data_IF_416533653158
#
_entry.id   IF_416533653158
#
_cell.length_a   1.000
_cell.length_b   1.000
_cell.length_c   1.000
_cell.angle_alpha   90.00
_cell.angle_beta   90.00
_cell.angle_gamma   90.00
#
_symmetry.space_group_name_H-M   'P 1'
#
loop_
_entity.id
_entity.type
_entity.pdbx_description
1 polymer ?
#
# COMPACT_ATOMS: atom_id res chain seq x y z
N UNK A 1 -4.55 -2.21 -17.32
CA UNK A 1 -3.97 -2.28 -16.65
C UNK A 1 -4.91 -2.82 -15.11
N UNK A 2 -5.70 -2.48 -14.81
CA UNK A 2 -7.07 -2.76 -14.16
C UNK A 2 -6.91 -4.22 -13.83
N UNK A 3 -7.41 -4.97 -14.84
CA UNK A 3 -7.84 -6.07 -15.32
C UNK A 3 -6.60 -7.18 -14.90
N UNK A 4 -5.34 -6.22 -15.07
CA UNK A 4 -4.00 -7.01 -14.51
C UNK A 4 -4.24 -7.56 -12.96
N UNK A 5 -4.60 -5.88 -12.70
CA UNK A 5 -3.82 -6.19 -11.19
C UNK A 5 -5.54 -6.82 -10.56
N UNK A 6 -6.23 -7.27 -11.12
CA UNK A 6 -7.69 -7.71 -10.57
C UNK A 6 -7.07 -9.09 -10.40
N UNK A 7 -6.66 -9.65 -11.84
CA UNK A 7 -6.16 -10.81 -11.54
C UNK A 7 -5.38 -11.57 -10.63
N UNK A 8 -4.00 -10.37 -10.67
CA UNK A 8 -2.88 -10.82 -9.42
C UNK A 8 -4.23 -10.80 -8.03
N UNK A 9 -4.72 -10.07 -7.95
CA UNK A 9 -5.26 -10.06 -6.44
C UNK A 9 -6.24 -11.51 -6.34
N UNK A 10 -6.89 -11.95 -7.40
CA UNK A 10 -7.44 -13.09 -7.05
C UNK A 10 -6.58 -14.50 -7.56
N UNK A 11 -5.31 -14.32 -8.04
CA UNK A 11 -4.29 -14.70 -8.00
C UNK A 11 -3.73 -15.37 -6.47
N UNK A 12 -4.22 -14.42 -5.28
CA UNK A 12 -3.64 -14.16 -3.74
C UNK A 12 -4.51 -15.67 -3.03
N UNK A 13 -5.62 -15.22 -3.44
CA UNK A 13 -6.58 -16.05 -2.75
C UNK A 13 -7.91 -15.05 -1.81
N UNK A 14 -7.66 -13.99 -2.69
CA UNK A 14 -9.23 -13.33 -2.31
C UNK A 14 -10.58 -13.32 -2.83
N UNK A 15 -11.51 -13.79 -2.32
CA UNK A 15 -11.73 -12.66 -0.55
C UNK A 15 -11.43 -13.82 0.21
N UNK A 16 -11.16 -15.35 0.10
CA UNK A 16 -11.35 -16.15 0.59
C UNK A 16 -10.03 -16.59 1.80
N UNK A 17 -8.95 -15.99 1.36
CA UNK A 17 -7.58 -16.28 2.02
C UNK A 17 -7.37 -15.68 3.11
N UNK A 18 -6.78 -16.10 4.69
CA UNK A 18 -6.60 -15.18 5.50
C UNK A 18 -6.28 -13.95 5.54
N UNK A 19 -5.26 -13.33 4.81
CA UNK A 19 -3.85 -13.06 4.66
C UNK A 19 -4.55 -11.66 3.49
N UNK A 20 -5.07 -10.58 3.41
CA UNK A 20 -4.77 -9.29 2.30
C UNK A 20 -3.80 -9.91 1.29
N UNK A 21 -4.22 -9.51 -0.37
CA UNK A 21 -3.29 -9.65 -1.21
C UNK A 21 -2.66 -7.97 -1.27
N UNK A 22 -1.36 -8.58 -1.71
CA UNK A 22 -0.60 -7.63 -1.25
C UNK A 22 0.00 -7.02 -3.29
N UNK A 23 0.09 -5.89 -3.59
CA UNK A 23 0.44 -5.26 -4.88
C UNK A 23 1.35 -4.36 -5.28
N UNK A 24 2.18 -4.23 -6.34
CA UNK A 24 3.46 -3.02 -5.86
C UNK A 24 2.46 -1.84 -6.08
N UNK A 25 3.32 -0.73 -6.11
CA UNK A 25 2.92 0.66 -6.31
C UNK A 25 3.01 0.73 -7.79
N UNK A 26 3.24 0.18 -8.55
CA UNK A 26 2.99 0.09 -10.11
C UNK A 26 1.83 -0.17 -10.54
N UNK A 27 1.59 -1.90 -9.97
CA UNK A 27 0.01 -2.32 -10.25
C UNK A 27 -0.92 -1.53 -9.74
N UNK A 28 -0.80 -0.55 -8.59
CA UNK A 28 -2.01 -0.72 -7.97
C UNK A 28 -2.21 1.06 -8.58
N UNK A 29 -1.25 2.28 -9.13
CA UNK A 29 -1.19 3.00 -9.14
C UNK A 29 -1.20 3.68 -10.76
N UNK A 30 -0.71 2.86 -11.60
CA UNK A 30 -0.69 2.94 -13.10
C UNK A 30 -2.09 2.73 -13.86
N UNK A 31 -2.27 3.91 -14.53
CA UNK A 31 -3.84 3.99 -14.84
C UNK A 31 -4.90 4.23 -13.48
N UNK A 32 -4.62 4.14 -12.57
CA UNK A 32 -5.43 4.62 -11.53
C UNK A 32 -5.89 6.32 -11.40
N UNK A 33 -7.22 7.19 -11.40
CA UNK A 33 -7.30 7.70 -11.40
C UNK A 33 -8.57 8.20 -10.37
N UNK A 34 -8.95 7.28 -9.58
CA UNK A 34 -10.04 6.77 -8.56
C UNK A 34 -9.39 7.38 -7.35
N UNK A 35 -9.89 8.93 -6.77
CA UNK A 35 -9.16 9.25 -5.48
C UNK A 35 -10.43 8.82 -4.32
N UNK A 36 -11.33 7.93 -4.80
CA UNK A 36 -12.19 6.63 -3.64
C UNK A 36 -11.05 5.47 -3.66
N UNK A 37 -9.94 5.28 -3.95
CA UNK A 37 -9.30 4.09 -4.11
C UNK A 37 -8.40 4.08 -2.86
N UNK A 38 -8.16 5.19 -2.07
CA UNK A 38 -6.96 5.24 -1.20
C UNK A 38 -7.13 6.44 -0.51
N UNK A 39 -7.18 6.36 0.50
CA UNK A 39 -7.31 7.80 1.48
C UNK A 39 -8.65 8.67 1.39
N UNK A 40 -9.64 7.77 1.20
CA UNK A 40 -10.98 8.67 0.43
C UNK A 40 -11.39 9.45 1.65
N UNK A 41 -11.15 9.39 2.86
CA UNK A 41 -12.21 9.86 4.00
C UNK A 41 -10.95 11.25 4.37
N UNK A 42 -10.15 11.50 3.43
CA UNK A 42 -9.67 12.82 3.70
C UNK A 42 -10.18 14.21 3.29
N UNK A 43 -9.92 14.77 4.21
CA UNK A 43 -11.01 16.02 3.98
C UNK A 43 -10.13 16.70 2.56
N UNK A 44 -8.96 16.70 2.39
CA UNK A 44 -8.78 17.51 1.32
C UNK A 44 -7.50 16.62 0.66
N UNK A 45 -8.53 15.86 -0.53
CA UNK A 45 -7.41 14.62 -0.97
C UNK A 45 -6.23 14.81 -1.88
N UNK A 46 -5.06 14.65 -1.76
CA UNK A 46 -4.16 15.24 -2.25
C UNK A 46 -3.83 14.75 -3.73
N UNK A 47 -4.61 13.98 -4.37
CA UNK A 47 -4.47 13.08 -5.66
C UNK A 47 -3.56 12.09 -5.47
N UNK A 48 -4.59 11.28 -6.57
CA UNK A 48 -3.80 9.74 -6.89
C UNK A 48 -2.30 9.80 -7.40
N UNK A 49 -1.76 11.10 -7.84
CA UNK A 49 -0.61 11.31 -8.37
C UNK A 49 0.20 11.48 -7.10
N UNK A 50 -0.34 12.28 -6.44
CA UNK A 50 0.73 12.93 -5.29
C UNK A 50 1.11 11.19 -4.09
N UNK A 51 0.07 10.96 -4.36
CA UNK A 51 0.27 9.36 -3.54
C UNK A 51 1.45 8.65 -3.96
N UNK A 52 0.97 8.65 -5.61
CA UNK A 52 2.13 7.60 -5.94
C UNK A 52 3.57 8.51 -5.84
N UNK A 53 3.84 9.80 -6.53
CA UNK A 53 4.92 10.00 -6.45
C UNK A 53 5.48 9.69 -4.78
N UNK A 54 5.07 10.33 -3.44
CA UNK A 54 5.88 10.27 -2.20
C UNK A 54 5.75 8.94 -2.20
N UNK A 55 5.07 7.85 -2.61
CA UNK A 55 5.55 6.75 -2.47
C UNK A 55 6.47 5.85 -3.13
N UNK A 56 6.68 6.73 -4.48
CA UNK A 56 7.58 6.00 -5.01
C UNK A 56 8.66 6.62 -4.58
N UNK A 57 8.84 7.99 -4.13
CA UNK A 57 10.48 8.52 -3.59
C UNK A 57 10.66 8.18 -2.47
N UNK A 58 9.96 7.27 -1.81
CA UNK A 58 9.72 6.42 -0.54
C UNK A 58 10.64 5.66 -1.06
N UNK A 59 10.00 4.51 -1.61
CA UNK A 59 10.93 3.15 -1.79
C UNK A 59 12.16 3.49 -2.90
N UNK A 60 12.22 4.67 -3.36
CA UNK A 60 14.02 5.09 -3.88
C UNK A 60 14.71 5.14 -2.76
N UNK A 61 14.71 4.95 -1.64
CA UNK A 61 14.98 5.49 -0.87
C UNK A 61 16.11 4.13 -0.48
N UNK A 62 17.42 4.81 0.10
CA UNK A 62 18.60 3.00 0.32
C UNK A 62 18.22 2.52 1.69
N UNK A 63 17.19 2.88 2.20
CA UNK A 63 16.65 2.47 3.62
C UNK A 63 15.84 1.43 3.49
N UNK A 64 14.66 1.20 2.31
CA UNK A 64 13.83 0.66 1.70
C UNK A 64 13.99 -0.44 0.81
N UNK A 65 13.67 -1.30 1.43
CA UNK A 65 13.91 -2.89 0.90
C UNK A 65 12.46 -2.62 -0.65
N UNK A 66 11.09 -2.27 -0.51
CA UNK A 66 9.78 -2.19 -0.86
C UNK A 66 8.59 -1.50 -0.22
N UNK A 67 7.80 -1.11 -1.22
CA UNK A 67 6.48 -0.72 -0.82
C UNK A 67 5.37 -0.88 -1.41
N UNK A 68 4.66 -2.11 -0.93
CA UNK A 68 3.37 -2.24 -1.56
C UNK A 68 2.27 -2.00 -1.13
N UNK A 69 1.35 -2.28 -1.77
CA UNK A 69 -0.47 -1.83 -1.28
C UNK A 69 -1.05 -3.08 -0.83
N UNK A 70 -1.80 -2.85 0.32
CA UNK A 70 -2.36 -3.93 0.88
C UNK A 70 -3.83 -3.60 -0.22
N UNK A 71 -4.30 -4.52 -0.77
CA UNK A 71 -6.15 -4.68 -1.33
C UNK A 71 -7.24 -4.65 -0.27
N UNK A 72 -7.68 -3.95 0.16
CA UNK A 72 -8.78 -4.01 0.99
C UNK A 72 -10.41 -5.24 0.26
N UNK A 73 -10.29 -4.13 -0.65
CA UNK A 73 -11.72 -4.74 -1.43
C UNK A 73 -11.79 -5.08 -3.15
N UNK A 74 -12.30 -5.62 -3.82
CA UNK A 74 -12.44 -5.60 -5.47
C UNK A 74 -13.79 -5.12 -5.06
N UNK A 75 -14.67 -4.25 -5.46
CA UNK A 75 -15.81 -4.05 -5.69
C UNK A 75 -16.07 -4.37 -7.04
N UNK A 76 -17.12 -3.91 -7.71
CA UNK A 76 -17.56 -4.05 -9.15
C UNK A 76 -16.47 -3.63 -10.02
N UNK A 77 -16.68 -4.03 -11.41
CA UNK A 77 -15.79 -3.71 -12.41
C UNK A 77 -15.43 -1.85 -12.80
N UNK A 78 -16.39 -1.52 -12.70
CA UNK A 78 -16.63 0.29 -12.68
C UNK A 78 -15.34 0.62 -11.45
N UNK A 79 -15.18 0.57 -10.22
CA UNK A 79 -14.29 1.23 -9.43
C UNK A 79 -12.76 0.15 -9.26
N UNK A 80 -12.16 1.13 -8.75
CA UNK A 80 -10.71 0.77 -8.59
C UNK A 80 -10.51 0.06 -7.56
N UNK A 81 -9.45 -1.37 -7.33
CA UNK A 81 -9.35 -1.67 -6.43
C UNK A 81 -9.39 -1.07 -5.34
N UNK A 82 -9.74 -0.74 -3.83
CA UNK A 82 -10.33 -0.22 -2.64
C UNK A 82 -8.58 -0.85 -1.67
N UNK A 83 -8.12 0.36 -0.66
CA UNK A 83 -6.81 0.08 -0.30
C UNK A 83 -7.15 1.20 0.73
N UNK A 84 -6.86 0.85 2.05
CA UNK A 84 -6.43 1.40 2.87
C UNK A 84 -5.17 1.65 4.13
N UNK A 85 -4.20 1.01 3.09
CA UNK A 85 -2.68 0.49 3.75
C UNK A 85 -1.79 0.51 3.16
N UNK A 86 -0.80 0.98 2.94
CA UNK A 86 0.33 0.57 2.46
C UNK A 86 1.67 0.22 3.29
N UNK A 87 2.53 -0.86 2.72
CA UNK A 87 3.13 -1.18 3.12
C UNK A 87 4.58 -1.26 3.17
N UNK A 88 5.62 -0.01 3.90
CA UNK A 88 6.81 0.05 3.83
C UNK A 88 8.19 -0.71 4.48
N UNK A 89 8.92 -2.04 4.13
CA UNK A 89 9.91 -2.26 4.22
C UNK A 89 11.12 -2.00 4.09
N UNK A 90 11.38 -1.47 5.41
CA UNK A 90 12.74 -0.69 5.82
C UNK A 90 13.17 -0.79 7.42
N UNK A 91 14.82 -0.67 7.14
CA UNK A 91 15.25 -0.55 8.63
C UNK A 91 15.14 0.83 9.08
N UNK A 92 14.72 2.22 8.66
CA UNK A 92 14.41 3.00 9.55
C UNK A 92 13.75 3.06 10.51
N UNK A 93 14.18 4.14 11.45
CA UNK A 93 12.83 4.38 12.75
C UNK A 93 11.58 5.02 12.38
N UNK A 94 10.31 4.92 13.58
CA UNK A 94 9.40 5.23 13.15
C UNK A 94 9.11 6.39 13.21
N UNK A 95 10.07 7.40 13.00
CA UNK A 95 10.13 9.00 13.44
C UNK A 95 10.37 9.09 11.87
N UNK A 96 11.52 8.55 11.39
CA UNK A 96 11.90 8.48 9.58
C UNK A 96 10.36 8.48 8.85
N UNK A 97 9.84 7.26 8.74
CA UNK A 97 8.61 6.96 8.27
C UNK A 97 7.46 7.64 8.53
N UNK A 98 7.41 8.59 9.87
CA UNK A 98 6.09 9.61 9.80
C UNK A 98 6.38 10.53 9.07
N UNK A 99 8.13 11.52 9.27
CA UNK A 99 8.10 12.33 8.56
C UNK A 99 8.48 12.51 6.50
N UNK A 100 8.43 11.18 6.06
CA UNK A 100 8.32 10.57 4.84
C UNK A 100 6.57 11.05 4.11
N UNK A 101 5.68 10.54 5.37
CA UNK A 101 4.26 10.16 4.38
C UNK A 101 3.40 11.17 5.47
N UNK A 102 4.14 12.54 6.25
CA UNK A 102 3.45 13.26 6.50
C UNK A 102 2.17 13.81 5.31
N UNK A 103 3.13 14.03 4.20
CA UNK A 103 1.61 15.01 3.11
C UNK A 103 0.84 14.13 3.02
N UNK A 104 0.39 13.07 3.29
CA UNK A 104 -0.36 11.91 3.17
C UNK A 104 -1.15 11.69 3.65
N UNK A 105 -1.10 12.62 5.58
CA UNK A 105 -1.51 12.64 6.19
C UNK A 105 -2.37 11.08 6.88
N UNK A 106 -1.58 10.05 7.13
CA UNK A 106 -2.36 8.85 7.36
C UNK A 106 -2.29 8.89 9.11
N UNK A 107 -3.64 7.88 9.27
CA UNK A 107 -4.46 8.33 10.83
C UNK A 107 -3.13 7.22 11.46
N UNK A 108 -2.45 6.36 11.25
CA UNK A 108 -1.81 5.75 12.24
C UNK A 108 -0.46 5.41 11.04
N UNK A 109 0.68 5.01 12.08
CA UNK A 109 1.60 3.89 10.90
C UNK A 109 1.92 2.46 12.72
N UNK A 110 1.74 1.23 11.84
CA UNK A 110 1.58 0.20 12.39
C UNK A 110 2.65 -0.81 12.68
N UNK A 111 3.53 -1.59 13.32
CA UNK A 111 4.55 -2.50 13.01
C UNK A 111 4.29 -3.86 12.48
N UNK A 112 4.48 -4.04 11.06
CA UNK A 112 3.97 -5.81 10.91
C UNK A 112 2.74 -5.64 9.93
N UNK A 113 2.28 -6.67 9.61
CA UNK A 113 1.35 -6.67 8.43
C UNK A 113 -0.22 -7.11 9.26
N UNK A 114 -0.99 -6.27 9.15
CA UNK A 114 -2.09 -6.54 9.54
C UNK A 114 -3.22 -7.85 9.91
N UNK A 115 -3.45 -8.22 8.84
CA UNK A 115 -4.11 -9.97 8.57
C UNK A 115 -2.88 -11.24 8.58
N UNK A 116 -1.63 -10.32 9.28
CA UNK A 116 -0.68 -11.58 8.76
C UNK A 116 0.42 -11.28 7.34
N UNK A 117 1.40 -12.26 7.33
CA UNK A 117 2.34 -12.12 6.45
C UNK A 117 2.05 -12.47 4.96
N UNK A 118 1.31 -11.69 4.14
CA UNK A 118 1.02 -12.68 2.69
C UNK A 118 1.87 -13.77 2.49
N UNK A 119 1.37 -14.92 1.33
CA UNK A 119 2.65 -15.69 0.81
C UNK A 119 3.56 -15.04 -0.02
N UNK A 120 3.00 -13.81 -1.05
CA UNK A 120 3.93 -13.19 -1.85
C UNK A 120 4.72 -12.11 -0.91
N UNK A 121 4.70 -11.88 -0.05
CA UNK A 121 5.39 -10.51 0.56
C UNK A 121 7.13 -11.56 0.91
N UNK A 122 7.91 -10.20 0.27
CA UNK A 122 9.04 -10.97 0.43
C UNK A 122 9.73 -11.21 1.55
N UNK A 123 10.71 -12.06 1.74
CA UNK A 123 11.85 -12.15 2.71
C UNK A 123 12.89 -10.42 3.05
N UNK A 124 12.65 -10.26 4.53
CA UNK A 124 12.80 -9.01 4.96
C UNK A 124 14.66 -9.00 4.67
N UNK A 125 15.30 -8.11 4.52
CA UNK A 125 16.71 -7.48 4.21
C UNK A 125 16.74 -8.05 5.78
N UNK A 126 18.33 -8.28 6.55
CA UNK A 126 18.33 -8.11 7.96
C UNK A 126 18.34 -6.48 8.31
N UNK A 127 17.92 -7.12 9.67
CA UNK A 127 17.14 -5.42 10.68
C UNK A 127 16.07 -4.84 9.58
N UNK A 128 15.61 -5.21 8.59
CA UNK A 128 14.27 -4.28 8.25
C UNK A 128 12.68 -4.72 8.83
N UNK A 129 12.03 -4.24 9.13
CA UNK A 129 10.66 -4.31 9.66
C UNK A 129 10.11 -3.77 8.72
N UNK A 130 8.59 -4.22 9.02
CA UNK A 130 7.39 -3.73 7.84
C UNK A 130 6.73 -2.54 8.62
N UNK A 131 6.48 -1.80 8.33
CA UNK A 131 5.57 -0.62 8.63
C UNK A 131 4.24 -0.62 7.91
N UNK A 132 2.95 -0.36 8.01
CA UNK A 132 1.51 -0.22 7.84
C UNK A 132 1.63 1.09 8.00
N UNK A 133 1.28 1.65 6.96
CA UNK A 133 0.40 3.10 6.98
C UNK A 133 -0.71 3.23 6.79
N UNK A 134 -1.99 3.61 7.39
CA UNK A 134 -3.21 3.52 7.67
C UNK A 134 -3.79 4.86 7.31
N UNK A 135 -4.89 4.79 6.28
CA UNK A 135 -6.16 5.62 6.59
C UNK A 135 -7.43 5.00 6.74
N UNK A 136 -8.03 5.48 7.71
CA UNK A 136 -9.49 5.38 8.08
C UNK A 136 -10.28 5.83 6.56
#
# INVERSE_FOLDING_TARGET
MKDNLIKKIYEQGYPDEKTAPLVSLKEFFEGNDDEGSIGCNLMEHPGIDTFYSVLLEIKDKPNVQDVLVEIMEVEDKEYWPFSERVYILSNANLKEVEEWVEILEPDEIEEGYMFGKPPIAPELYPNHKVFGVWWD
#
